data_IF_335995744325
#
_entry.id   IF_335995744325
#
_cell.length_a   1.000
_cell.length_b   1.000
_cell.length_c   1.000
_cell.angle_alpha   90.00
_cell.angle_beta   90.00
_cell.angle_gamma   90.00
#
_symmetry.space_group_name_H-M   'P 1'
#
loop_
_entity.id
_entity.type
_entity.pdbx_description
1 polymer ?
#
# COMPACT_ATOMS: atom_id res chain seq x y z
N UNK A 1 72.54 -0.83 -9.01
CA UNK A 1 71.67 -1.74 -8.86
C UNK A 1 70.81 -1.34 -7.98
N UNK A 2 69.21 -0.65 -8.73
CA UNK A 2 68.69 -0.42 -7.75
C UNK A 2 67.49 -1.25 -7.59
N UNK A 3 67.52 -1.67 -6.55
CA UNK A 3 66.13 -2.79 -5.81
C UNK A 3 64.76 -2.08 -6.04
N UNK A 4 64.33 -2.22 -7.06
CA UNK A 4 62.78 -2.11 -7.21
C UNK A 4 61.73 -3.18 -6.53
N UNK A 5 62.04 -2.30 -5.29
CA UNK A 5 60.63 -2.83 -4.06
C UNK A 5 59.74 -3.31 -5.29
N UNK A 6 59.27 -3.91 -5.72
CA UNK A 6 57.36 -4.29 -6.16
C UNK A 6 57.54 -5.35 -4.81
N UNK A 7 56.92 -4.85 -3.96
CA UNK A 7 56.30 -5.62 -3.07
C UNK A 7 54.93 -5.46 -3.69
N UNK A 8 54.42 -6.72 -4.41
CA UNK A 8 53.30 -7.07 -4.59
C UNK A 8 52.13 -7.09 -3.58
N UNK A 9 51.55 -5.86 -3.34
CA UNK A 9 50.60 -5.58 -1.93
C UNK A 9 49.39 -7.10 -2.62
N UNK A 10 49.87 -7.87 -2.01
CA UNK A 10 49.06 -9.06 -2.36
C UNK A 10 47.39 -9.19 -1.46
N UNK A 11 46.60 -8.49 -2.19
CA UNK A 11 45.23 -8.44 -1.05
C UNK A 11 44.69 -10.14 -0.66
N UNK A 12 44.43 -9.86 0.43
CA UNK A 12 43.63 -11.01 1.19
C UNK A 12 42.25 -11.60 1.02
N UNK A 13 41.61 -10.36 0.34
CA UNK A 13 40.35 -10.32 0.17
C UNK A 13 39.89 -10.64 -1.33
N UNK A 14 39.06 -11.75 -1.92
CA UNK A 14 38.24 -11.58 -2.94
C UNK A 14 37.34 -10.98 -2.60
N UNK A 15 37.14 -10.06 -3.50
CA UNK A 15 35.94 -8.91 -3.64
C UNK A 15 35.46 -9.60 -5.35
N UNK A 16 33.84 -9.49 -5.10
CA UNK A 16 32.73 -10.01 -5.90
C UNK A 16 32.23 -9.23 -6.86
N UNK A 17 31.65 -9.42 -7.72
CA UNK A 17 31.28 -8.07 -9.04
C UNK A 17 31.80 -6.76 -9.24
N UNK A 18 33.30 -7.32 -9.45
CA UNK A 18 34.19 -5.98 -9.93
C UNK A 18 34.56 -5.11 -8.84
N UNK A 19 34.42 -5.53 -7.71
CA UNK A 19 34.80 -4.98 -6.06
C UNK A 19 36.09 -4.68 -6.25
N UNK A 20 36.91 -3.63 -5.70
CA UNK A 20 38.48 -3.12 -5.95
C UNK A 20 38.84 -3.65 -4.63
N UNK A 21 39.87 -4.25 -4.20
CA UNK A 21 40.45 -4.76 -2.85
C UNK A 21 41.26 -3.71 -2.56
N UNK A 22 41.25 -2.53 -1.69
CA UNK A 22 42.32 -1.96 -1.21
C UNK A 22 42.71 -1.54 0.36
N UNK A 23 43.57 -1.29 0.49
CA UNK A 23 44.48 -0.90 1.83
C UNK A 23 43.99 0.10 2.82
N UNK A 24 43.53 0.00 4.26
CA UNK A 24 43.22 1.09 4.95
C UNK A 24 44.88 1.56 5.64
N UNK A 25 45.79 2.86 5.12
CA UNK A 25 46.56 3.08 5.60
C UNK A 25 46.96 3.14 7.65
N UNK A 26 45.86 3.75 7.25
CA UNK A 26 45.70 3.85 8.86
C UNK A 26 45.59 2.61 10.10
N UNK A 27 45.21 1.44 9.66
CA UNK A 27 45.01 0.36 10.45
C UNK A 27 45.03 -0.88 10.23
N UNK A 28 46.26 -0.84 9.13
CA UNK A 28 46.16 -1.81 8.43
C UNK A 28 45.54 -3.16 8.12
N UNK A 29 43.91 -2.65 7.32
CA UNK A 29 43.48 -3.71 7.30
C UNK A 29 43.24 -3.45 5.95
N UNK A 30 42.45 -4.37 5.34
CA UNK A 30 41.95 -4.76 3.76
C UNK A 30 40.63 -4.29 3.73
N UNK A 31 39.72 -4.01 2.75
CA UNK A 31 38.29 -3.78 2.63
C UNK A 31 38.23 -4.03 1.13
N UNK A 32 36.98 -4.70 0.53
CA UNK A 32 36.28 -4.33 -0.87
C UNK A 32 35.76 -3.01 -1.28
N UNK A 33 36.20 -2.46 -1.91
CA UNK A 33 35.80 -1.25 -2.21
C UNK A 33 34.42 -1.35 -3.51
N UNK A 34 33.09 -1.63 -3.12
CA UNK A 34 32.30 -2.02 -3.94
C UNK A 34 31.54 -1.15 -4.84
N UNK A 35 31.43 -1.89 -5.88
CA UNK A 35 30.97 -0.45 -6.46
C UNK A 35 29.18 -0.52 -6.58
N UNK A 36 29.12 0.68 -6.37
CA UNK A 36 27.62 1.64 -6.26
C UNK A 36 27.11 2.37 -7.56
N UNK A 37 26.48 2.31 -7.72
CA UNK A 37 25.19 3.92 -8.36
C UNK A 37 24.16 4.44 -7.98
N UNK A 38 23.64 5.18 -8.68
CA UNK A 38 22.18 5.71 -7.94
C UNK A 38 21.10 4.88 -7.82
N UNK A 39 20.78 3.62 -8.54
CA UNK A 39 19.96 2.98 -8.33
C UNK A 39 20.23 1.77 -6.96
N UNK A 40 21.31 1.46 -6.88
CA UNK A 40 21.93 0.49 -6.40
C UNK A 40 23.23 0.18 -6.39
N UNK A 41 23.55 -0.93 -5.96
CA UNK A 41 25.10 -1.63 -6.23
C UNK A 41 25.30 -2.77 -5.15
N UNK A 42 26.97 -3.08 -4.66
CA UNK A 42 26.94 -4.22 -3.99
C UNK A 42 26.97 -3.34 -2.43
N UNK A 43 27.13 -4.42 -1.46
CA UNK A 43 27.76 -4.24 -0.22
C UNK A 43 28.19 -5.92 0.12
N UNK A 44 29.18 -5.68 1.51
CA UNK A 44 29.20 -6.97 2.47
C UNK A 44 30.85 -6.99 2.14
N UNK A 45 30.96 -7.81 3.06
CA UNK A 45 33.08 -8.20 3.09
C UNK A 45 33.80 -8.16 1.53
N UNK A 46 32.71 -8.55 0.99
CA UNK A 46 33.69 -9.02 -0.02
C UNK A 46 32.39 -8.53 -1.90
N UNK A 47 31.92 -7.37 -1.35
CA UNK A 47 30.82 -7.64 -2.05
C UNK A 47 29.86 -8.31 -2.69
N UNK A 48 29.33 -8.94 -1.89
CA UNK A 48 28.44 -10.06 -2.23
C UNK A 48 26.88 -10.07 -2.15
N UNK A 49 26.74 -8.95 -1.23
CA UNK A 49 25.15 -8.66 -1.06
C UNK A 49 24.33 -7.16 -2.40
N UNK A 50 23.84 -7.86 -2.87
CA UNK A 50 23.44 -6.58 -3.89
C UNK A 50 21.77 -5.83 -3.13
N UNK A 51 21.59 -4.86 -3.36
CA UNK A 51 21.04 -3.98 -2.94
C UNK A 51 20.53 -2.94 -3.97
N UNK A 52 19.49 -2.59 -3.79
CA UNK A 52 18.45 -1.30 -4.43
C UNK A 52 18.59 -0.15 -3.99
N UNK A 53 18.69 1.06 -4.07
CA UNK A 53 18.83 2.08 -3.43
C UNK A 53 16.78 3.12 -3.97
N UNK A 54 16.18 3.11 -2.55
CA UNK A 54 14.88 3.44 -2.89
C UNK A 54 14.64 4.73 -2.96
N UNK A 55 14.25 5.89 -3.26
CA UNK A 55 13.81 7.56 -2.75
C UNK A 55 12.28 7.59 -2.90
N UNK A 56 11.78 8.19 -2.52
CA UNK A 56 10.42 8.47 -2.56
C UNK A 56 10.23 9.81 -2.37
N UNK A 57 9.65 10.49 -2.70
CA UNK A 57 8.98 12.02 -2.97
C UNK A 57 9.22 12.87 -1.80
N UNK A 58 9.23 12.34 -0.47
CA UNK A 58 9.72 12.81 0.64
C UNK A 58 10.84 13.08 0.74
N UNK A 59 12.10 12.44 -0.25
CA UNK A 59 13.56 12.22 -0.05
C UNK A 59 13.57 11.70 1.14
N UNK A 60 13.30 10.28 1.39
CA UNK A 60 13.56 9.39 2.19
C UNK A 60 14.25 8.52 1.42
N UNK A 61 15.55 8.13 1.76
CA UNK A 61 16.27 6.61 1.35
C UNK A 61 16.80 5.86 2.30
N UNK A 62 16.19 4.74 1.53
CA UNK A 62 16.64 3.63 2.21
C UNK A 62 16.83 2.42 0.82
N UNK A 63 17.68 1.40 1.51
CA UNK A 63 17.88 0.40 0.32
C UNK A 63 17.45 -1.12 0.62
N UNK A 64 17.07 -1.91 -0.05
CA UNK A 64 16.45 -3.15 0.26
C UNK A 64 17.79 -3.66 0.00
N UNK A 65 17.77 -4.58 0.29
CA UNK A 65 18.64 -5.82 0.32
C UNK A 65 18.62 -7.36 -0.64
N UNK A 66 19.73 -7.98 -0.59
CA UNK A 66 19.74 -9.53 -0.85
C UNK A 66 18.45 -9.60 -2.29
N UNK A 67 18.26 -8.75 -3.26
CA UNK A 67 17.74 -8.22 -4.40
C UNK A 67 16.40 -7.95 -4.69
N UNK A 68 16.14 -7.52 -2.75
CA UNK A 68 15.03 -6.94 -2.70
C UNK A 68 14.56 -5.69 -4.00
N UNK A 69 13.57 -5.26 -3.70
CA UNK A 69 12.62 -4.34 -4.80
C UNK A 69 12.11 -3.26 -3.74
N UNK A 70 11.68 -2.16 -4.54
CA UNK A 70 11.38 -0.42 -4.16
C UNK A 70 9.81 -0.69 -4.19
N UNK A 71 9.42 -0.79 -3.07
CA UNK A 71 7.83 -0.36 -3.36
C UNK A 71 7.80 1.20 -2.22
N UNK A 72 7.21 2.16 -3.55
CA UNK A 72 7.59 3.64 -2.72
C UNK A 72 6.42 3.95 -2.38
N UNK A 73 5.37 3.22 -2.91
CA UNK A 73 3.80 3.72 -2.52
C UNK A 73 3.39 3.37 -0.78
N UNK A 74 4.21 2.11 -0.36
CA UNK A 74 4.22 1.08 1.17
C UNK A 74 5.30 1.81 1.54
N UNK A 75 6.33 2.35 1.09
CA UNK A 75 7.89 3.28 1.68
C UNK A 75 8.29 1.71 2.56
N UNK A 76 8.55 0.89 1.87
CA UNK A 76 9.24 -0.49 2.29
C UNK A 76 10.07 -0.91 1.03
N UNK A 77 10.34 -2.38 1.57
CA UNK A 77 10.99 -3.49 0.48
C UNK A 77 10.17 -4.24 0.22
N UNK A 78 9.69 -5.19 -0.92
CA UNK A 78 9.06 -6.24 -1.21
C UNK A 78 10.68 -7.50 -1.58
N UNK A 79 10.62 -8.24 -0.90
CA UNK A 79 11.48 -9.17 -0.21
C UNK A 79 11.54 -10.43 -1.34
N UNK A 80 12.66 -11.22 -1.92
CA UNK A 80 12.25 -12.24 -2.23
C UNK A 80 11.94 -13.33 -1.15
N UNK A 81 11.60 -14.56 -1.41
CA UNK A 81 10.90 -15.39 -0.87
C UNK A 81 12.16 -15.89 0.46
N UNK A 82 13.38 -15.93 0.28
CA UNK A 82 13.90 -16.40 0.98
C UNK A 82 14.73 -15.62 1.77
N UNK A 83 13.76 -14.16 1.90
CA UNK A 83 14.48 -13.50 2.81
C UNK A 83 13.22 -12.39 3.78
N UNK A 84 13.99 -11.63 4.61
CA UNK A 84 13.26 -10.86 5.05
C UNK A 84 13.51 -9.63 5.65
N UNK A 85 12.55 -8.80 6.78
CA UNK A 85 12.79 -7.54 7.39
C UNK A 85 12.40 -6.39 6.31
N UNK A 86 12.50 -6.12 6.95
CA UNK A 86 11.79 -3.85 6.56
C UNK A 86 12.35 -3.81 5.17
N UNK A 87 14.00 -4.19 5.09
CA UNK A 87 15.36 -3.92 4.11
C UNK A 87 15.65 -5.44 3.57
N UNK A 88 14.77 -6.51 4.06
CA UNK A 88 15.72 -7.77 3.18
C UNK A 88 16.68 -8.21 3.90
N UNK A 89 17.01 -7.65 4.98
CA UNK A 89 18.09 -7.71 5.69
C UNK A 89 18.73 -9.97 6.27
N UNK A 90 17.40 -10.00 6.64
CA UNK A 90 17.16 -11.11 7.60
C UNK A 90 17.03 -12.67 6.57
N UNK A 91 18.14 -13.40 6.72
CA UNK A 91 18.12 -14.88 5.71
C UNK A 91 16.82 -15.77 6.24
N UNK A 92 15.47 -15.67 5.95
CA UNK A 92 15.11 -17.41 6.44
C UNK A 92 14.68 -18.78 5.85
N UNK A 93 16.08 -18.41 5.17
CA UNK A 93 16.33 -20.05 4.75
C UNK A 93 15.54 -20.28 3.15
N UNK A 94 15.86 -21.45 2.77
CA UNK A 94 15.31 -21.91 0.97
C UNK A 94 14.08 -21.92 1.05
N UNK A 95 13.15 -21.63 0.56
CA UNK A 95 11.41 -21.92 0.16
C UNK A 95 11.45 -22.95 -0.95
N UNK A 96 10.60 -23.36 -0.75
CA UNK A 96 9.98 -24.08 -1.97
C UNK A 96 8.78 -23.36 -2.24
N UNK A 97 8.76 -22.86 -3.54
CA UNK A 97 7.68 -22.30 -4.80
C UNK A 97 6.31 -23.15 -4.65
N UNK A 98 6.75 -24.45 -4.77
CA UNK A 98 5.67 -25.71 -4.95
C UNK A 98 4.79 -25.98 -4.05
N UNK A 99 5.48 -25.60 -2.71
CA UNK A 99 5.02 -26.48 -1.62
C UNK A 99 4.50 -25.33 -0.65
N UNK A 100 4.79 -23.90 -0.60
CA UNK A 100 4.55 -23.02 0.09
C UNK A 100 5.12 -23.15 1.82
N UNK A 101 6.20 -24.24 2.21
CA UNK A 101 6.50 -24.99 3.22
C UNK A 101 8.28 -24.68 3.27
N UNK A 102 8.47 -23.81 4.13
CA UNK A 102 10.31 -24.05 4.28
C UNK A 102 10.62 -25.14 4.88
N UNK A 103 11.71 -25.81 4.85
CA UNK A 103 12.02 -27.08 5.45
C UNK A 103 12.42 -26.78 6.75
N UNK A 104 12.47 -25.68 7.25
CA UNK A 104 13.04 -24.65 8.88
C UNK A 104 11.66 -24.13 9.14
N UNK A 105 10.73 -24.53 9.28
CA UNK A 105 9.64 -24.28 10.63
C UNK A 105 9.44 -22.54 10.49
N UNK A 106 9.12 -21.77 9.64
CA UNK A 106 8.66 -20.67 9.28
C UNK A 106 8.02 -20.65 8.06
N UNK A 107 6.69 -20.09 8.10
CA UNK A 107 5.83 -20.36 6.82
C UNK A 107 6.52 -19.20 5.64
N UNK A 108 6.88 -18.94 4.42
CA UNK A 108 7.46 -18.56 3.38
C UNK A 108 5.93 -17.84 3.13
N UNK A 109 5.48 -16.66 4.18
CA UNK A 109 4.64 -15.69 3.80
C UNK A 109 4.80 -14.91 2.30
N UNK A 110 4.40 -15.59 1.33
CA UNK A 110 4.00 -14.82 -0.28
C UNK A 110 3.68 -13.26 0.19
N UNK A 111 4.26 -12.08 0.53
CA UNK A 111 3.92 -10.73 0.20
C UNK A 111 3.34 -10.46 -0.84
N UNK A 112 1.75 -11.02 -0.87
CA UNK A 112 1.25 -11.32 -1.99
C UNK A 112 0.33 -9.53 -1.90
N UNK A 113 1.13 -9.06 -2.17
CA UNK A 113 0.69 -7.28 -2.76
C UNK A 113 0.41 -7.12 -4.05
N UNK A 114 0.07 -8.61 -5.16
CA UNK A 114 -0.27 -8.42 -6.26
C UNK A 114 -1.00 -9.67 -7.04
N UNK A 115 -1.96 -10.80 -5.84
CA UNK A 115 -2.57 -11.43 -6.45
C UNK A 115 -4.08 -11.04 -6.05
N UNK A 116 -5.01 -9.79 -6.35
CA UNK A 116 -5.89 -9.85 -6.44
C UNK A 116 -6.56 -8.67 -7.42
N UNK A 117 -5.91 -9.08 -8.87
CA UNK A 117 -6.61 -8.47 -9.94
C UNK A 117 -7.01 -9.65 -11.03
N UNK A 118 -7.52 -11.01 -10.55
CA UNK A 118 -8.47 -10.76 -10.81
C UNK A 118 -9.59 -11.78 -10.13
N UNK A 119 -10.77 -11.37 -10.67
CA UNK A 119 -12.44 -11.40 -10.02
C UNK A 119 -12.51 -10.19 -9.12
N UNK A 120 -13.33 -9.33 -9.74
CA UNK A 120 -14.40 -8.99 -9.54
C UNK A 120 -15.07 -7.53 -10.91
N UNK A 121 -15.19 -8.36 -12.13
CA UNK A 121 -16.25 -7.90 -12.85
C UNK A 121 -17.60 -8.45 -12.45
N UNK A 122 -18.08 -8.52 -11.02
CA UNK A 122 -19.21 -8.47 -10.82
C UNK A 122 -20.06 -7.87 -11.41
N UNK A 123 -20.39 -7.79 -12.40
CA UNK A 123 -22.09 -7.57 -12.47
C UNK A 123 -22.98 -5.93 -12.44
N UNK A 124 -22.18 -4.70 -12.46
CA UNK A 124 -22.95 -3.91 -12.43
C UNK A 124 -23.68 -3.62 -14.12
N UNK A 125 -24.43 -3.98 -14.35
CA UNK A 125 -24.79 -4.20 -15.66
C UNK A 125 -26.57 -4.23 -15.50
N UNK A 126 -27.15 -4.11 -14.81
CA UNK A 126 -28.53 -4.22 -15.28
C UNK A 126 -29.24 -3.24 -13.97
N UNK A 127 -28.81 -2.42 -13.30
CA UNK A 127 -29.31 -1.61 -12.35
C UNK A 127 -29.84 0.33 -12.85
N UNK A 128 -28.76 0.49 -13.89
CA UNK A 128 -28.66 1.87 -13.99
C UNK A 128 -30.46 2.62 -14.80
N UNK A 129 -30.57 1.59 -15.55
CA UNK A 129 -32.46 2.15 -16.05
C UNK A 129 -33.15 2.11 -15.51
N UNK A 130 -33.35 1.24 -14.49
CA UNK A 130 -34.03 1.34 -13.51
C UNK A 130 -34.58 2.05 -12.18
N UNK A 131 -33.34 2.52 -12.09
CA UNK A 131 -32.80 4.21 -10.87
C UNK A 131 -33.55 5.38 -11.91
N UNK A 132 -32.91 5.38 -13.29
CA UNK A 132 -33.41 6.38 -13.97
C UNK A 132 -34.32 6.55 -14.14
N UNK A 133 -35.22 5.40 -14.11
CA UNK A 133 -37.09 5.47 -14.38
C UNK A 133 -37.48 5.84 -13.20
N UNK A 134 -37.36 5.22 -12.00
CA UNK A 134 -37.70 5.82 -10.66
C UNK A 134 -36.89 7.59 -10.36
N UNK A 135 -36.16 7.91 -10.43
CA UNK A 135 -35.72 9.69 -10.53
C UNK A 135 -36.70 10.14 -11.61
N UNK A 136 -36.76 10.12 -12.48
CA UNK A 136 -37.95 10.63 -13.56
C UNK A 136 -39.48 10.52 -13.09
N UNK A 137 -39.70 9.44 -12.46
CA UNK A 137 -40.95 9.37 -12.03
C UNK A 137 -41.08 10.55 -10.98
N UNK A 138 -40.21 10.28 -9.55
CA UNK A 138 -40.06 11.38 -8.92
C UNK A 138 -40.00 12.74 -9.15
N UNK A 139 -39.18 13.02 -10.27
CA UNK A 139 -39.17 14.43 -10.63
C UNK A 139 -40.44 15.01 -11.44
N UNK A 140 -40.85 13.72 -11.69
CA UNK A 140 -42.69 14.63 -12.92
C UNK A 140 -43.62 14.50 -11.39
N UNK A 141 -43.59 13.32 -10.45
CA UNK A 141 -44.71 13.45 -9.72
C UNK A 141 -44.45 15.02 -8.74
N UNK A 142 -42.99 15.54 -8.51
CA UNK A 142 -42.85 16.73 -7.57
C UNK A 142 -43.22 17.59 -8.62
N UNK A 143 -43.06 17.77 -10.04
CA UNK A 143 -43.75 19.09 -10.72
C UNK A 143 -45.12 19.58 -10.58
N UNK A 144 -45.60 17.97 -10.88
CA UNK A 144 -47.21 18.36 -10.90
C UNK A 144 -48.05 18.63 -9.39
N UNK A 145 -47.21 18.48 -8.27
CA UNK A 145 -47.47 18.89 -6.64
C UNK A 145 -47.80 20.34 -6.30
N UNK A 146 -47.56 20.90 -7.38
CA UNK A 146 -47.59 22.63 -7.10
C UNK A 146 -48.71 23.43 -8.05
N UNK A 147 -49.50 22.75 -8.79
CA UNK A 147 -49.96 23.53 -9.16
C UNK A 147 -51.31 23.52 -8.18
N UNK A 148 -51.56 24.89 -7.47
CA UNK A 148 -52.91 25.08 -6.48
C UNK A 148 -53.78 25.74 -7.40
N UNK A 149 -54.84 25.28 -7.73
CA UNK A 149 -55.87 26.41 -8.18
C UNK A 149 -56.76 27.33 -7.24
N UNK A 150 -56.65 28.34 -7.73
CA UNK A 150 -56.66 29.97 -7.27
C UNK A 150 -58.19 30.58 -7.68
N UNK A 151 -59.20 30.88 -6.71
CA UNK A 151 -60.34 31.38 -7.17
C UNK A 151 -61.67 30.62 -7.29
N UNK A 152 -62.95 31.13 -7.27
CA UNK A 152 -63.79 31.88 -6.59
C UNK A 152 -65.24 31.17 -5.47
N UNK A 153 -65.10 31.81 -4.04
CA UNK A 153 -66.42 32.70 -3.85
C UNK A 153 -67.80 31.90 -4.02
N UNK A 154 -68.31 32.57 -2.57
CA UNK A 154 -69.44 32.63 -2.73
C UNK A 154 -70.76 31.28 -2.19
N UNK A 155 -70.72 31.68 -0.39
CA UNK A 155 -72.31 31.35 0.38
C UNK A 155 -73.15 29.82 0.52
N UNK A 156 -73.02 29.24 1.69
CA UNK A 156 -74.37 29.57 1.99
C UNK A 156 -74.75 29.22 3.50
N UNK A 157 -74.78 30.38 4.28
CA UNK A 157 -75.66 29.59 5.88
C UNK A 157 -76.07 28.40 6.51
N UNK A 158 -75.81 28.32 7.34
CA UNK A 158 -77.12 27.67 8.06
C UNK A 158 -76.33 27.12 9.58
N UNK A 159 -75.54 27.30 10.52
CA UNK A 159 -76.57 27.10 12.31
C UNK A 159 -76.21 25.84 12.59
N UNK A 160 -75.68 25.55 13.83
CA UNK A 160 -76.24 26.56 15.39
C UNK A 160 -75.11 26.20 16.41
N UNK A 161 -75.22 27.07 16.98
CA UNK A 161 -74.52 26.82 18.76
C UNK A 161 -74.04 25.43 19.81
N UNK A 162 -72.84 25.51 20.49
CA UNK A 162 -72.26 24.57 21.15
C UNK A 162 -72.83 24.55 22.51
N UNK A 163 -72.25 23.99 23.41
CA UNK A 163 -70.86 24.04 24.30
C UNK A 163 -70.58 22.35 24.84
N UNK A 164 -70.28 21.26 25.54
CA UNK A 164 -69.26 21.20 26.25
C UNK A 164 -68.13 20.99 26.84
N UNK A 165 -67.06 21.64 27.79
CA UNK A 165 -66.43 21.05 27.95
C UNK A 165 -66.27 20.25 29.64
N UNK A 166 -65.56 19.53 29.91
CA UNK A 166 -64.22 19.56 30.47
C UNK A 166 -63.46 18.58 30.42
N UNK A 167 -61.99 18.87 31.11
CA UNK A 167 -61.03 17.95 32.06
C UNK A 167 -60.02 16.46 31.56
N UNK A 168 -58.97 16.32 31.24
CA UNK A 168 -57.99 16.98 32.31
C UNK A 168 -57.75 15.42 32.87
N UNK A 169 -56.57 14.67 32.10
CA UNK A 169 -55.31 13.93 33.27
C UNK A 169 -54.17 13.83 32.59
N UNK A 170 -53.05 14.44 33.29
CA UNK A 170 -51.71 14.25 32.95
C UNK A 170 -51.46 13.01 33.93
N UNK A 171 -50.74 12.55 33.97
CA UNK A 171 -49.74 11.59 35.29
C UNK A 171 -48.52 11.45 34.72
N UNK A 172 -47.03 11.94 34.55
CA UNK A 172 -45.96 11.68 35.68
C UNK A 172 -45.52 10.29 35.48
N UNK A 173 -44.52 9.63 34.80
CA UNK A 173 -42.98 9.87 35.39
C UNK A 173 -43.05 8.81 36.32
N UNK A 174 -42.63 7.70 36.86
CA UNK A 174 -41.50 7.26 37.50
C UNK A 174 -41.64 5.81 37.38
#
# INVERSE_FOLDING_TARGET
MTEDGNETYHCPLDCFHSGQCKSHSMVDQFYCDCPLNDSGGFQGLHCEIPFSTCTDDGKRHWRCLNYGTCNIRMARCDCPLEFRGDFCEIYNGPCNPDHGELLVGTDCSLSSTNIQRLSNKVLIGATSALVLVAILFFVIGWTAGRIKPVLQHEKSTTEREPPESPEIKVNEIT
#
